data_IF_380949570391
#
_entry.id   IF_380949570391
#
_cell.length_a   1.000
_cell.length_b   1.000
_cell.length_c   1.000
_cell.angle_alpha   90.00
_cell.angle_beta   90.00
_cell.angle_gamma   90.00
#
_symmetry.space_group_name_H-M   'P 1'
#
loop_
_entity.id
_entity.type
_entity.pdbx_description
1 polymer ?
#
# COMPACT_ATOMS: atom_id res chain seq x y z
N UNK A 1 10.54 -11.82 16.24
CA UNK A 1 10.49 -12.09 15.03
C UNK A 1 12.26 -12.27 14.72
N UNK A 2 12.83 -13.12 14.47
CA UNK A 2 14.12 -13.34 13.64
C UNK A 2 13.35 -13.29 12.21
N UNK A 3 13.41 -12.60 11.30
CA UNK A 3 13.85 -12.61 10.07
C UNK A 3 14.22 -13.65 9.22
N UNK A 4 13.86 -14.64 8.84
CA UNK A 4 15.21 -15.62 8.36
C UNK A 4 15.14 -15.63 6.93
N UNK A 5 16.24 -15.10 6.18
CA UNK A 5 16.06 -15.06 4.80
C UNK A 5 15.94 -16.19 3.78
N UNK A 6 14.72 -16.64 3.65
CA UNK A 6 14.02 -17.88 3.34
C UNK A 6 14.44 -17.93 1.85
N UNK A 7 15.61 -18.32 1.01
CA UNK A 7 15.79 -18.07 -0.56
C UNK A 7 14.50 -19.12 -1.51
N UNK A 8 13.70 -20.13 -0.94
CA UNK A 8 12.60 -20.12 -1.84
C UNK A 8 11.66 -18.97 -1.59
N UNK A 9 11.42 -18.21 -0.82
CA UNK A 9 9.92 -17.57 -0.95
C UNK A 9 10.85 -16.23 -1.66
N UNK A 10 12.03 -15.92 -1.43
CA UNK A 10 12.70 -14.46 -1.69
C UNK A 10 13.20 -15.01 -3.65
N UNK A 11 13.12 -16.06 -4.22
CA UNK A 11 12.72 -16.37 -5.59
C UNK A 11 11.45 -16.77 -6.17
N UNK A 12 10.07 -16.60 -5.68
CA UNK A 12 9.61 -16.79 -5.80
C UNK A 12 9.07 -15.65 -7.17
N UNK A 13 9.63 -16.12 -8.07
CA UNK A 13 9.16 -15.38 -9.65
C UNK A 13 7.60 -14.70 -9.98
N UNK A 14 6.80 -15.41 -9.34
CA UNK A 14 5.35 -14.76 -9.20
C UNK A 14 5.39 -13.59 -8.47
N UNK A 15 6.03 -13.43 -7.25
CA UNK A 15 6.25 -12.09 -6.50
C UNK A 15 6.45 -11.04 -7.57
N UNK A 16 7.79 -11.36 -7.89
CA UNK A 16 8.78 -10.60 -8.36
C UNK A 16 8.04 -9.86 -10.35
N UNK A 17 7.71 -10.74 -10.82
CA UNK A 17 7.04 -10.51 -12.03
C UNK A 17 5.00 -10.43 -11.84
N UNK A 18 4.73 -10.04 -9.75
CA UNK A 18 3.58 -9.57 -10.21
C UNK A 18 3.23 -8.08 -10.68
N UNK A 19 2.43 -8.26 -11.49
CA UNK A 19 1.53 -6.92 -12.11
C UNK A 19 0.63 -6.35 -10.89
N UNK A 20 0.39 -6.93 -9.89
CA UNK A 20 -0.21 -6.09 -8.52
C UNK A 20 0.11 -5.87 -7.56
N UNK A 21 1.30 -6.34 -7.01
CA UNK A 21 2.10 -5.99 -5.89
C UNK A 21 2.47 -4.40 -6.21
N UNK A 22 3.27 -4.70 -6.67
CA UNK A 22 3.99 -3.11 -7.33
C UNK A 22 3.13 -1.91 -6.79
N UNK A 23 2.17 -2.33 -7.41
CA UNK A 23 1.12 -0.75 -7.48
C UNK A 23 0.15 -1.13 -5.97
N UNK A 24 0.15 -2.40 -5.22
CA UNK A 24 -0.37 -2.01 -4.38
C UNK A 24 0.77 -1.77 -2.85
N UNK A 25 1.48 -1.73 -3.49
CA UNK A 25 2.97 -1.48 -2.50
C UNK A 25 3.40 0.02 -2.83
N UNK A 26 2.70 0.73 -3.81
CA UNK A 26 3.13 1.80 -4.37
C UNK A 26 1.84 2.72 -3.63
N UNK A 27 0.57 2.15 -3.73
CA UNK A 27 -0.54 3.22 -3.12
C UNK A 27 -0.74 2.66 -1.67
N UNK A 28 -0.39 1.48 -0.88
CA UNK A 28 0.05 1.89 0.21
C UNK A 28 0.87 2.64 1.05
N UNK A 29 2.30 2.92 0.05
CA UNK A 29 3.10 4.25 0.41
C UNK A 29 2.90 5.35 0.37
N UNK A 30 2.07 5.66 -0.49
CA UNK A 30 1.49 7.03 -0.57
C UNK A 30 0.05 7.60 0.38
N UNK A 31 -0.42 6.44 0.87
CA UNK A 31 -1.03 6.29 2.20
C UNK A 31 -0.39 6.58 3.55
N UNK A 32 0.39 5.81 3.31
CA UNK A 32 1.08 5.93 5.10
C UNK A 32 2.29 6.70 4.92
N UNK A 33 2.47 7.20 4.03
CA UNK A 33 3.03 8.98 4.05
C UNK A 33 2.22 10.10 4.09
N UNK A 34 1.06 10.27 4.23
CA UNK A 34 -0.18 11.04 4.61
C UNK A 34 0.39 11.10 5.88
N UNK A 35 0.76 12.40 6.64
CA UNK A 35 0.24 12.42 8.06
C UNK A 35 -1.24 12.17 8.78
N UNK A 36 -1.82 11.65 7.88
CA UNK A 36 -3.57 11.75 8.67
C UNK A 36 -3.37 10.09 8.31
N UNK A 37 -2.69 9.40 7.59
CA UNK A 37 -2.61 7.86 7.00
C UNK A 37 -3.82 7.34 5.93
N UNK A 38 -4.25 8.71 5.40
CA UNK A 38 -5.30 8.53 4.54
C UNK A 38 -5.46 9.48 3.70
N UNK A 39 -5.70 9.51 2.34
CA UNK A 39 -5.57 10.30 1.18
C UNK A 39 -7.07 10.27 0.12
N UNK A 40 -7.36 11.21 -0.02
CA UNK A 40 -8.05 11.61 -1.23
C UNK A 40 -8.02 11.06 -2.35
N UNK A 41 -9.17 10.21 -3.21
CA UNK A 41 -9.06 9.64 -4.10
C UNK A 41 -8.22 10.88 -5.94
N UNK A 42 -8.50 11.96 -5.58
CA UNK A 42 -7.70 13.12 -6.05
C UNK A 42 -6.73 13.09 -6.42
N UNK A 43 -5.61 12.77 -5.55
CA UNK A 43 -4.22 12.80 -5.09
C UNK A 43 -3.42 11.70 -5.85
N UNK A 44 -4.12 10.47 -5.84
CA UNK A 44 -3.59 9.21 -6.93
C UNK A 44 -4.64 8.96 -8.41
N UNK A 45 -5.52 9.77 -8.47
CA UNK A 45 -6.40 9.12 -10.01
C UNK A 45 -5.55 9.31 -10.99
N UNK A 46 -4.85 10.43 -10.83
CA UNK A 46 -4.08 10.80 -12.03
C UNK A 46 -2.85 10.68 -12.06
N UNK A 47 -2.30 9.65 -11.26
CA UNK A 47 -1.01 9.03 -11.25
C UNK A 47 -1.14 7.78 -11.51
N UNK A 48 -1.75 6.95 -11.94
CA UNK A 48 -2.05 5.64 -12.49
C UNK A 48 -1.18 4.78 -12.89
N UNK A 49 -0.46 5.42 -14.39
CA UNK A 49 0.31 5.01 -14.89
C UNK A 49 1.40 5.23 -14.24
N UNK A 50 2.28 6.30 -13.28
CA UNK A 50 3.55 6.53 -12.32
C UNK A 50 3.26 5.16 -11.45
N UNK A 51 2.05 4.86 -10.69
CA UNK A 51 1.81 4.16 -9.42
C UNK A 51 1.74 2.56 -10.53
N UNK A 52 2.25 2.30 -11.73
CA UNK A 52 1.36 0.56 -12.52
C UNK A 52 0.50 0.39 -12.62
N UNK A 53 -0.68 1.41 -11.69
CA UNK A 53 -2.15 0.60 -11.75
C UNK A 53 -2.34 0.18 -13.01
N UNK A 54 -3.13 -1.70 -13.50
CA UNK A 54 -3.47 -1.39 -14.98
C UNK A 54 -4.75 -1.40 -14.73
N UNK A 55 -5.72 0.03 -14.21
CA UNK A 55 -6.33 0.76 -13.94
C UNK A 55 -6.74 1.60 -13.42
N UNK A 56 -7.68 1.94 -13.78
CA UNK A 56 -8.64 3.35 -12.65
C UNK A 56 -8.22 3.35 -10.96
N UNK A 57 -7.52 4.10 -11.00
CA UNK A 57 -6.93 3.73 -9.49
C UNK A 57 -8.28 3.57 -7.94
N UNK A 58 -9.18 4.14 -8.00
CA UNK A 58 -10.28 3.87 -7.41
C UNK A 58 -10.77 2.48 -7.48
N UNK A 59 -10.87 1.99 -9.12
CA UNK A 59 -11.28 0.37 -8.83
C UNK A 59 -10.25 -0.43 -8.24
N UNK A 60 -9.22 -0.29 -8.49
CA UNK A 60 -7.94 -0.91 -8.07
C UNK A 60 -8.03 -1.18 -6.55
N UNK A 61 -8.06 0.17 -6.12
CA UNK A 61 -8.46 -0.04 -4.47
C UNK A 61 -9.12 -0.76 -4.13
N UNK A 62 -10.72 -0.31 -4.66
CA UNK A 62 -11.63 -1.03 -4.16
C UNK A 62 -11.38 -2.82 -4.41
N UNK A 63 -10.56 -3.44 -5.28
CA UNK A 63 -10.95 -5.04 -4.81
C UNK A 63 -9.91 -5.64 -4.05
N UNK A 64 -8.90 -4.44 -3.55
CA UNK A 64 -8.28 -5.37 -2.36
C UNK A 64 -8.51 -4.52 -0.82
N UNK A 65 -9.96 -5.30 -0.71
CA UNK A 65 -10.14 -4.25 0.43
C UNK A 65 -9.76 -5.32 1.72
N UNK A 66 -9.58 -6.26 1.85
CA UNK A 66 -8.21 -6.45 3.38
C UNK A 66 -7.32 -5.55 3.18
N UNK A 67 -6.54 -4.90 2.17
CA UNK A 67 -5.68 -3.91 2.12
C UNK A 67 -6.44 -1.96 2.69
N UNK A 68 -7.31 -1.47 1.84
CA UNK A 68 -7.62 -0.57 1.88
C UNK A 68 -9.53 -0.39 2.09
N UNK A 69 -9.36 0.62 2.96
CA UNK A 69 -10.24 0.74 3.29
C UNK A 69 -10.98 2.39 2.69
N UNK A 70 -11.99 2.09 1.95
CA UNK A 70 -12.83 3.43 1.33
C UNK A 70 -13.44 4.13 2.67
N UNK A 71 -14.13 5.44 2.56
CA UNK A 71 -14.33 6.03 3.42
C UNK A 71 -14.70 7.41 2.80
N UNK A 72 -16.15 8.17 3.50
CA UNK A 72 -16.72 9.42 2.96
C UNK A 72 -15.49 10.44 3.58
N UNK A 73 -14.73 11.17 3.01
CA UNK A 73 -13.79 12.48 3.51
C UNK A 73 -14.46 13.24 3.96
N UNK A 74 -14.13 14.36 4.69
CA UNK A 74 -13.92 15.81 5.36
C UNK A 74 -14.64 16.66 4.18
N UNK A 75 -13.74 16.46 3.00
CA UNK A 75 -14.07 17.46 1.70
C UNK A 75 -14.80 17.12 0.84
N UNK A 76 -15.64 17.78 0.08
CA UNK A 76 -16.45 17.25 -1.00
C UNK A 76 -16.78 16.11 -1.46
N UNK A 77 -17.05 15.66 -0.53
CA UNK A 77 -17.93 14.11 -0.66
C UNK A 77 -17.19 13.61 -1.48
N UNK A 78 -15.80 13.10 -1.66
CA UNK A 78 -15.13 12.41 -2.78
C UNK A 78 -15.02 10.92 -1.41
N UNK A 79 -14.62 10.60 -2.12
CA UNK A 79 -13.70 8.82 -1.55
C UNK A 79 -12.44 9.27 -0.88
N UNK A 80 -12.37 8.76 -0.05
CA UNK A 80 -11.20 8.85 0.68
C UNK A 80 -10.62 7.24 1.29
N UNK A 81 -9.53 6.89 0.61
CA UNK A 81 -8.83 5.93 0.90
C UNK A 81 -8.04 5.89 2.32
N UNK A 82 -7.96 4.93 3.46
CA UNK A 82 -6.99 4.19 3.93
C UNK A 82 -6.40 2.88 4.12
N UNK A 83 -5.53 2.48 4.67
CA UNK A 83 -5.48 1.29 5.32
C UNK A 83 -6.23 1.17 6.22
N UNK A 84 -6.56 -0.48 6.33
CA UNK A 84 -7.44 -1.29 6.98
C UNK A 84 -6.30 -0.99 8.71
N UNK A 85 -7.06 -1.45 9.64
CA UNK A 85 -6.28 -1.48 10.77
C UNK A 85 -5.03 -2.53 10.87
N UNK A 86 -5.61 -3.69 10.28
CA UNK A 86 -4.61 -4.56 10.36
C UNK A 86 -3.31 -4.82 9.21
N UNK A 87 -3.47 -3.88 7.99
CA UNK A 87 -2.69 -3.33 6.85
C UNK A 87 -1.93 -2.66 7.79
N UNK A 88 -2.44 -1.52 8.54
CA UNK A 88 -1.47 -0.38 9.04
C UNK A 88 -0.86 -1.08 10.27
N UNK A 89 -0.78 -1.88 10.94
CA UNK A 89 -0.25 -2.68 12.17
C UNK A 89 0.72 -3.60 11.20
N UNK A 90 0.39 -3.70 9.86
CA UNK A 90 1.38 -4.84 9.41
C UNK A 90 2.75 -3.54 8.88
N UNK A 91 2.54 -2.77 8.25
CA UNK A 91 3.33 -1.29 7.80
C UNK A 91 4.34 -0.91 9.15
N UNK A 92 3.38 -0.56 10.15
CA UNK A 92 4.40 -0.43 11.02
C UNK A 92 5.49 -1.04 11.68
N UNK A 93 4.76 -2.56 11.23
CA UNK A 93 6.24 -3.45 12.18
C UNK A 93 7.12 -3.57 10.97
N UNK A 94 6.79 -4.05 9.32
CA UNK A 94 7.72 -3.70 8.78
C UNK A 94 8.98 -2.44 8.73
N UNK A 95 8.20 -0.84 8.96
CA UNK A 95 8.84 0.30 9.35
C UNK A 95 9.54 0.11 10.51
N UNK A 96 9.37 -0.79 11.62
CA UNK A 96 10.08 -0.67 12.94
C UNK A 96 11.12 -1.81 12.53
N UNK A 97 11.29 -2.84 11.66
CA UNK A 97 12.25 -3.87 11.44
C UNK A 97 13.28 -3.21 10.31
N UNK A 98 12.99 -2.05 9.54
CA UNK A 98 13.94 -2.01 8.63
C UNK A 98 14.90 -0.40 8.91
N UNK A 99 14.17 -0.05 10.11
CA UNK A 99 14.70 1.08 10.83
C UNK A 99 15.62 0.26 12.04
N UNK A 100 15.69 -0.76 12.31
CA UNK A 100 16.41 -1.43 13.20
C UNK A 100 17.47 -2.22 12.36
N UNK A 101 17.11 -2.39 11.45
CA UNK A 101 18.87 -3.19 10.41
C UNK A 101 19.32 -2.35 9.86
N UNK A 102 18.77 -0.96 9.23
CA UNK A 102 19.63 0.09 8.92
C UNK A 102 20.36 0.51 9.93
N UNK A 103 20.17 0.19 10.87
CA UNK A 103 21.32 0.62 11.95
C UNK A 103 22.53 -0.55 12.59
N UNK A 104 22.58 -1.53 11.80
CA UNK A 104 23.41 -2.81 12.47
C UNK A 104 24.78 -3.16 11.08
#
# INVERSE_FOLDING_TARGET
MKWKKDSYYDSIEQIHKSIVLKPIISLKNCISQDPNGCIPISDVSKRGIQLEVPMKVARFLRLYPSIFEEFTGPQYNLPWFRLTPEADEIDREEKRFMRIAGRT
#
